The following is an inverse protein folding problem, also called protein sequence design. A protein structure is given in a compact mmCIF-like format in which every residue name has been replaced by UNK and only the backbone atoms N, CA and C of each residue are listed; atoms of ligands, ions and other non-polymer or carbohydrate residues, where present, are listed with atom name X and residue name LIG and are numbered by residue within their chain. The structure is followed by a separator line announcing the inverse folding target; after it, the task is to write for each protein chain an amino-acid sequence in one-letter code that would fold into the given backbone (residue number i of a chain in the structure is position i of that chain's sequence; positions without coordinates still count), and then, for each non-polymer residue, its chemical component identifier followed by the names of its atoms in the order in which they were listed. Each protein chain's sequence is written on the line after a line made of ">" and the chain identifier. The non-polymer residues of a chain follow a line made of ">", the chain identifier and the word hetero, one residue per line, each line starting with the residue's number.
data_IF_850876835508
#
_entry.id   IF_850876835508
#
_cell.length_a   1.000
_cell.length_b   1.000
_cell.length_c   1.000
_cell.angle_alpha   90.00
_cell.angle_beta   90.00
_cell.angle_gamma   90.00
#
_symmetry.space_group_name_H-M   'P 1'
#
loop_
_entity.id
_entity.type
_entity.pdbx_description
1 polymer ?
#
# COMPACT_ATOMS: atom_id res chain seq x y z
N UNK A 1 9.76 7.50 10.18
CA UNK A 1 8.64 8.29 10.16
C UNK A 1 7.63 7.83 11.27
N UNK A 2 6.60 8.83 12.21
CA UNK A 2 6.69 8.04 12.87
C UNK A 2 4.40 8.02 12.91
N UNK A 3 3.61 7.04 13.59
CA UNK A 3 2.61 7.14 13.23
C UNK A 3 1.65 7.71 13.18
N UNK A 4 2.30 9.30 14.57
CA UNK A 4 1.86 10.10 14.54
C UNK A 4 1.40 11.31 13.49
N UNK A 5 2.95 11.01 12.71
CA UNK A 5 3.71 12.06 11.70
C UNK A 5 2.69 11.41 10.66
N UNK A 6 2.19 10.31 10.32
CA UNK A 6 0.85 10.33 9.33
C UNK A 6 -0.40 10.54 9.86
N UNK A 7 -0.96 10.71 11.34
CA UNK A 7 -2.17 10.85 11.95
C UNK A 7 -2.45 12.45 11.58
N UNK A 8 -1.31 13.19 12.17
CA UNK A 8 -1.48 14.84 11.50
C UNK A 8 -1.64 14.78 10.54
N UNK A 9 -0.81 14.50 9.37
CA UNK A 9 -0.59 14.89 8.23
C UNK A 9 -1.46 14.14 7.15
N UNK A 10 -2.27 13.04 7.32
CA UNK A 10 -3.15 12.45 6.54
C UNK A 10 -3.37 12.85 4.55
N UNK A 11 -4.13 13.65 5.04
CA UNK A 11 -4.78 14.51 3.85
C UNK A 11 -3.74 15.30 2.93
N UNK A 12 -2.55 16.00 3.62
CA UNK A 12 -1.09 16.50 3.09
C UNK A 12 -0.25 15.23 2.42
N UNK A 13 -0.66 14.11 3.00
CA UNK A 13 0.38 12.85 3.26
C UNK A 13 -0.42 12.80 1.66
N UNK A 14 -1.94 12.32 1.76
CA UNK A 14 -2.48 11.88 0.35
C UNK A 14 -2.28 12.25 -0.77
N UNK A 15 -2.42 13.83 -0.80
CA UNK A 15 -2.49 14.74 -1.93
C UNK A 15 -1.31 14.60 -2.41
N UNK A 16 0.16 14.60 -1.36
CA UNK A 16 1.28 14.71 -2.27
C UNK A 16 1.71 13.27 -2.53
N UNK A 17 1.51 11.95 -2.17
CA UNK A 17 1.84 10.58 -2.56
C UNK A 17 0.97 10.21 -3.48
N UNK A 18 -0.21 10.20 -4.00
CA UNK A 18 -1.08 9.81 -5.15
C UNK A 18 -0.39 10.73 -6.53
N UNK A 19 0.13 12.03 -6.02
CA UNK A 19 0.67 12.21 -7.72
C UNK A 19 2.20 11.80 -8.05
N UNK A 20 2.66 11.15 -6.94
CA UNK A 20 4.09 11.16 -6.91
C UNK A 20 4.00 9.63 -7.86
N UNK A 21 4.89 9.63 -9.11
CA UNK A 21 4.96 8.67 -10.16
C UNK A 21 5.83 7.46 -9.38
N UNK A 22 5.49 6.12 -9.30
CA UNK A 22 6.38 5.00 -8.99
C UNK A 22 6.33 4.13 -9.85
N UNK A 23 5.67 4.57 -11.41
CA UNK A 23 5.61 3.27 -12.12
C UNK A 23 6.73 2.74 -12.64
N UNK A 24 7.84 3.82 -12.82
CA UNK A 24 9.27 2.94 -13.24
C UNK A 24 9.74 1.22 -12.28
N UNK A 25 9.18 2.07 -11.14
CA UNK A 25 9.56 0.78 -9.64
C UNK A 25 8.59 -0.46 -9.90
N UNK A 26 7.45 -0.20 -9.99
CA UNK A 26 6.27 -1.13 -10.80
C UNK A 26 7.13 -1.99 -11.51
N UNK A 27 7.32 -1.51 -12.30
CA UNK A 27 7.76 -2.12 -13.79
C UNK A 27 8.55 -2.98 -13.55
N UNK A 28 9.62 -2.51 -12.43
CA UNK A 28 10.69 -3.63 -12.52
C UNK A 28 10.09 -4.87 -11.38
N UNK A 29 8.92 -4.49 -10.84
CA UNK A 29 8.46 -5.83 -9.98
C UNK A 29 7.65 -6.15 -10.81
N UNK A 30 6.66 -5.84 -11.50
CA UNK A 30 5.31 -7.05 -12.39
C UNK A 30 6.02 -8.13 -12.42
N UNK A 31 7.44 -7.82 -13.73
CA UNK A 31 7.66 -9.24 -13.85
C UNK A 31 8.22 -10.30 -13.46
N UNK A 32 8.17 -10.64 -11.79
CA UNK A 32 8.31 -11.27 -11.15
C UNK A 32 7.12 -11.97 -10.37
N UNK A 33 5.67 -11.67 -10.87
CA UNK A 33 4.56 -11.94 -10.24
C UNK A 33 3.88 -12.65 -11.26
N UNK A 34 3.38 -14.01 -10.93
CA UNK A 34 2.29 -14.71 -11.85
C UNK A 34 1.16 -13.53 -12.30
N UNK A 35 0.51 -13.89 -13.36
CA UNK A 35 -0.42 -13.46 -13.77
C UNK A 35 -1.56 -13.36 -12.57
N UNK A 36 -2.39 -12.30 -12.03
CA UNK A 36 -3.29 -12.24 -11.22
C UNK A 36 -3.30 -13.06 -9.65
N UNK A 37 -1.35 -12.77 -9.69
CA UNK A 37 -1.50 -13.06 -8.20
C UNK A 37 -1.46 -12.19 -6.74
N UNK A 38 -1.09 -12.42 -5.67
CA UNK A 38 -1.86 -11.60 -4.76
C UNK A 38 -0.43 -10.55 -3.96
N UNK A 39 -0.57 -9.83 -4.24
CA UNK A 39 0.68 -8.42 -3.73
C UNK A 39 0.53 -8.27 -2.20
N UNK A 40 1.25 -8.31 -1.23
CA UNK A 40 1.15 -7.78 -0.08
C UNK A 40 1.64 -5.89 0.21
N UNK A 41 0.57 -5.04 0.31
CA UNK A 41 1.58 -4.04 0.11
C UNK A 41 1.57 -3.68 1.45
N UNK A 42 2.78 -3.23 2.32
CA UNK A 42 3.63 -3.21 3.44
C UNK A 42 3.45 -1.75 3.56
N UNK A 43 2.56 -1.32 4.49
CA UNK A 43 2.32 -0.16 4.89
C UNK A 43 2.60 1.10 3.45
N UNK A 44 1.03 0.78 2.92
CA UNK A 44 0.47 1.08 1.93
C UNK A 44 0.17 2.86 1.48
N UNK A 45 0.35 3.74 2.94
CA UNK A 45 -0.30 5.01 3.11
C UNK A 45 -1.72 5.01 2.47
N UNK A 46 -1.55 5.56 1.26
CA UNK A 46 -2.83 6.48 0.64
C UNK A 46 -3.18 5.69 -0.01
N UNK A 47 -2.82 4.32 -0.35
CA UNK A 47 -3.16 2.92 -1.35
C UNK A 47 -2.51 3.55 -3.22
N UNK A 48 -1.99 4.59 -3.31
CA UNK A 48 -1.86 4.79 -4.67
C UNK A 48 -0.99 3.39 -5.47
N UNK A 49 -0.31 2.89 -4.92
CA UNK A 49 0.50 1.49 -5.34
C UNK A 49 -0.75 1.11 -5.58
N UNK A 50 -1.35 0.11 -4.51
CA UNK A 50 -2.20 -0.85 -4.38
C UNK A 50 -3.26 -0.14 -5.62
N UNK A 51 -3.53 0.69 -6.04
CA UNK A 51 -4.83 0.96 -6.61
C UNK A 51 -4.21 0.36 -8.29
N UNK A 52 -2.70 1.14 -8.45
CA UNK A 52 -1.74 0.59 -10.05
C UNK A 52 -2.00 -0.84 -9.91
N UNK A 53 -1.69 -1.54 -9.08
CA UNK A 53 -1.45 -3.23 -9.06
C UNK A 53 -2.80 -3.93 -9.50
N UNK A 54 -4.17 -3.28 -8.64
CA UNK A 54 -6.02 -3.60 -8.83
C UNK A 54 -6.09 -3.66 -10.48
N UNK A 55 -5.58 -2.23 -10.86
CA UNK A 55 -5.84 -1.94 -12.27
C UNK A 55 -5.14 -2.83 -13.33
N UNK A 56 -4.13 -3.23 -13.13
CA UNK A 56 -3.46 -4.13 -13.63
C UNK A 56 -3.64 -5.48 -13.93
N UNK A 57 -4.83 -5.96 -12.66
CA UNK A 57 -5.63 -7.21 -12.98
C UNK A 57 -5.12 -8.02 -11.85
N UNK A 58 -3.93 -7.48 -10.47
CA UNK A 58 -3.27 -8.10 -9.46
C UNK A 58 -4.43 -8.39 -7.96
N UNK A 59 -4.47 -9.07 -7.20
CA UNK A 59 -4.92 -8.69 -5.93
C UNK A 59 -4.15 -8.15 -4.55
N UNK A 60 -4.67 -7.26 -4.19
CA UNK A 60 -4.22 -6.81 -3.22
C UNK A 60 -4.78 -7.25 -1.84
N UNK A 61 -3.36 -7.12 -1.00
CA UNK A 61 -3.86 -7.38 0.65
C UNK A 61 -2.81 -6.13 1.11
N UNK A 62 -3.66 -5.13 2.13
CA UNK A 62 -2.66 -4.14 2.17
C UNK A 62 -3.01 -3.80 3.61
N UNK A 63 -2.07 -2.95 4.62
CA UNK A 63 -1.80 -2.57 5.91
C UNK A 63 -1.40 -1.37 6.15
N UNK A 64 -1.64 -0.42 6.80
CA UNK A 64 -0.77 0.54 7.48
C UNK A 64 -0.95 1.06 8.70
N UNK A 65 -0.36 1.70 9.17
CA UNK A 65 0.01 2.11 10.97
C UNK A 65 -0.44 3.06 10.85
N UNK A 66 -1.08 4.11 10.54
CA UNK A 66 -1.95 5.19 10.20
C UNK A 66 -3.53 5.17 9.95
N UNK A 67 -4.39 5.26 10.65
CA UNK A 67 -5.80 4.90 10.71
C UNK A 67 -6.21 6.11 9.75
N UNK A 68 -5.81 7.35 10.05
CA UNK A 68 -6.41 8.13 8.52
C UNK A 68 -5.50 7.66 7.35
N UNK A 69 -4.87 7.42 7.17
CA UNK A 69 -4.40 7.25 6.06
C UNK A 69 -4.70 5.65 5.05
N UNK A 70 -5.00 4.93 6.25
CA UNK A 70 -5.85 3.44 6.10
C UNK A 70 -7.37 3.66 5.51
N UNK A 71 -7.50 4.95 6.09
CA UNK A 71 -9.51 5.11 5.78
C UNK A 71 -8.97 5.43 4.35
N UNK A 72 -8.28 6.59 4.22
CA UNK A 72 -7.95 6.95 2.55
C UNK A 72 -7.93 5.86 1.63
N UNK A 73 -6.99 5.19 2.10
CA UNK A 73 -6.65 3.91 1.14
C UNK A 73 -7.99 2.98 0.56
N UNK A 74 -8.86 3.08 1.51
CA UNK A 74 -10.07 2.12 1.92
C UNK A 74 -10.90 2.89 0.98
N UNK A 75 -10.77 4.19 0.90
CA UNK A 75 -12.10 4.43 0.00
C UNK A 75 -11.39 4.94 -1.63
N UNK A 76 -9.95 4.59 -1.82
CA UNK A 76 -9.71 4.66 -3.25
C UNK A 76 -9.16 3.48 -3.28
N UNK A 77 -9.03 2.07 -2.65
CA UNK A 77 -8.97 0.69 -3.56
C UNK A 77 -10.45 0.03 -3.36
N UNK A 78 -11.41 0.76 -2.65
CA UNK A 78 -13.09 0.01 -2.41
C UNK A 78 -12.45 -1.63 -1.48
N UNK A 79 -11.76 -1.35 -0.88
CA UNK A 79 -11.72 -2.83 -0.43
C UNK A 79 -10.83 -2.55 1.01
N UNK A 80 -11.48 -3.45 2.13
CA UNK A 80 -10.97 -3.16 3.96
C UNK A 80 -8.95 -3.21 3.86
N UNK A 81 -8.68 -2.49 4.17
CA UNK A 81 -6.92 -1.87 4.64
C UNK A 81 -6.84 -1.97 6.30
N UNK A 82 -5.85 -3.14 6.80
CA UNK A 82 -6.10 -3.53 8.29
C UNK A 82 -4.92 -2.35 8.62
N UNK A 83 -5.23 -1.75 9.59
CA UNK A 83 -4.63 -0.64 10.61
C UNK A 83 -3.74 -1.71 11.34
N UNK A 84 -2.34 -1.86 11.33
CA UNK A 84 -1.51 -2.60 12.38
C UNK A 84 -0.36 -2.35 11.75
N UNK A 85 1.08 -2.67 12.50
CA UNK A 85 2.59 -1.89 12.17
C UNK A 85 3.35 -3.50 11.54
N UNK A 86 4.61 -2.91 11.12
CA UNK A 86 5.11 -3.77 10.48
C UNK A 86 5.35 -5.52 11.64
N UNK A 87 5.87 -4.77 12.90
CA UNK A 87 5.56 -5.53 13.76
C UNK A 87 4.62 -6.82 14.23
N UNK A 88 3.42 -6.27 13.95
CA UNK A 88 2.05 -6.48 14.90
C UNK A 88 1.02 -7.45 13.69
N UNK A 89 1.54 -7.27 12.03
CA UNK A 89 1.18 -7.35 11.25
C UNK A 89 1.41 -9.35 10.96
N UNK A 90 -0.01 -9.72 10.77
CA UNK A 90 0.01 -11.87 10.50
C UNK A 90 -0.74 -11.69 9.92
N UNK A 91 -0.63 -13.21 9.15
CA UNK A 91 -1.36 -13.59 8.14
C UNK A 91 -0.81 -15.13 7.66
N UNK A 92 -1.92 -15.85 7.64
CA UNK A 92 -1.98 -17.41 6.67
C UNK A 92 -1.84 -17.08 5.29
N UNK A 93 -2.42 -15.99 4.68
CA UNK A 93 -1.97 -16.48 3.65
C UNK A 93 -0.41 -16.18 2.63
N UNK A 94 -0.36 -17.02 1.75
CA UNK A 94 0.73 -16.37 0.57
C UNK A 94 0.92 -15.35 -0.36
N UNK A 95 1.83 -14.49 0.02
CA UNK A 95 1.45 -13.81 -1.30
C UNK A 95 3.02 -13.84 -2.24
N UNK A 96 2.60 -13.60 -3.55
CA UNK A 96 3.22 -13.76 -4.83
C UNK A 96 4.52 -12.84 -4.79
N UNK A 97 3.94 -11.56 -3.92
CA UNK A 97 4.85 -10.61 -3.95
C UNK A 97 4.45 -9.43 -2.72
N UNK A 98 5.53 -9.16 -2.09
CA UNK A 98 5.61 -7.95 -1.34
C UNK A 98 6.08 -6.71 -1.44
N UNK A 99 5.31 -5.43 -1.37
CA UNK A 99 5.88 -3.94 -2.10
C UNK A 99 5.54 -3.57 -0.61
N UNK A 100 6.48 -2.56 -0.40
CA UNK A 100 6.86 -1.62 0.87
C UNK A 100 7.48 -0.33 0.08
N UNK A 101 7.27 -0.15 -1.00
CA UNK A 101 7.62 1.38 -1.29
C UNK A 101 7.33 2.74 -0.67
N UNK A 102 6.06 2.37 -0.39
CA UNK A 102 5.52 3.94 0.29
C UNK A 102 6.27 3.73 1.65
N UNK A 103 6.57 2.72 2.39
CA UNK A 103 7.41 3.03 4.10
C UNK A 103 8.67 3.47 3.50
N UNK A 104 9.12 2.98 1.84
CA UNK A 104 10.57 3.14 2.00
C UNK A 104 11.22 4.54 1.92
N UNK A 105 9.94 5.61 1.36
CA UNK A 105 10.19 6.95 1.08
C UNK A 105 10.17 7.79 2.61
N UNK A 106 9.69 6.74 3.60
CA UNK A 106 9.90 7.22 4.68
C UNK A 106 10.89 7.14 6.16
#
# INVERSE_FOLDING_TARGET
>A
MSVEFYNQNAQQFFSSTVEVDSTSLLDQFVPYLPQGGLVLDAGCGSGRDSKRFLDMGYQIDAFDASAPLAALAEELLNQSVTVTTFENFTSSKRYDGIWACASLLH
#
